data_IF_682457686749
#
_entry.id   IF_682457686749
#
_cell.length_a   1.000
_cell.length_b   1.000
_cell.length_c   1.000
_cell.angle_alpha   90.00
_cell.angle_beta   90.00
_cell.angle_gamma   90.00
#
_symmetry.space_group_name_H-M   'P 1'
#
loop_
_entity.id
_entity.type
_entity.pdbx_description
1 polymer ?
#
# COMPACT_ATOMS: atom_id res chain seq x y z
N UNK A 1 41.22 17.43 -9.21
CA UNK A 1 40.57 16.42 -9.68
C UNK A 1 41.23 14.94 -9.02
N UNK A 2 42.38 15.14 -8.10
CA UNK A 2 42.95 13.47 -7.88
C UNK A 2 43.36 13.41 -6.44
N UNK A 3 42.79 14.19 -5.29
CA UNK A 3 42.45 13.96 -4.25
C UNK A 3 41.48 13.18 -3.12
N UNK A 4 40.80 13.19 -4.57
CA UNK A 4 39.74 12.55 -3.56
C UNK A 4 39.59 11.13 -3.91
N UNK A 5 40.63 10.65 -4.31
CA UNK A 5 40.43 8.83 -4.73
C UNK A 5 41.80 8.15 -4.02
N UNK A 6 42.13 8.44 -3.15
CA UNK A 6 43.00 7.94 -2.27
C UNK A 6 42.87 8.98 -0.49
N UNK A 7 41.81 8.23 0.34
CA UNK A 7 41.59 8.40 1.13
C UNK A 7 40.82 8.01 2.34
N UNK A 8 40.55 8.21 3.74
CA UNK A 8 39.56 7.60 4.46
C UNK A 8 37.81 8.08 4.20
N UNK A 9 38.09 9.03 3.33
CA UNK A 9 36.65 9.10 2.66
C UNK A 9 36.10 7.96 1.71
N UNK A 10 37.06 7.73 1.16
CA UNK A 10 36.63 6.08 0.28
C UNK A 10 36.46 5.56 0.37
N UNK A 11 37.66 4.86 1.57
CA UNK A 11 36.68 3.81 2.51
C UNK A 11 35.67 4.27 3.29
N UNK A 12 35.41 4.86 3.72
CA UNK A 12 34.29 5.24 4.19
C UNK A 12 33.01 4.89 3.04
N UNK A 13 32.96 5.78 2.01
CA UNK A 13 32.44 5.31 1.15
C UNK A 13 32.32 3.63 0.45
N UNK A 14 33.10 3.29 -0.16
CA UNK A 14 33.19 1.71 -0.33
C UNK A 14 32.34 0.89 0.95
N UNK A 15 32.69 1.27 2.03
CA UNK A 15 32.28 0.40 3.47
C UNK A 15 30.71 0.80 3.48
N UNK A 16 30.17 1.77 3.03
CA UNK A 16 28.47 2.08 2.99
C UNK A 16 28.43 1.16 1.62
N UNK A 17 28.41 1.45 0.78
CA UNK A 17 28.40 1.00 -0.45
C UNK A 17 28.30 -0.40 -0.44
N UNK A 18 29.58 -1.42 0.50
CA UNK A 18 29.55 -2.70 0.57
C UNK A 18 28.13 -3.40 1.03
N UNK A 19 27.96 -2.22 2.06
CA UNK A 19 26.61 -2.30 3.04
C UNK A 19 25.27 -2.47 2.52
N UNK A 20 25.19 -1.24 1.87
CA UNK A 20 24.03 -0.83 1.24
C UNK A 20 23.90 -2.17 0.05
N UNK A 21 24.72 -3.06 -0.72
CA UNK A 21 24.96 -4.06 -1.99
C UNK A 21 24.84 -5.03 -1.04
N UNK A 22 24.65 -4.89 0.37
CA UNK A 22 24.92 -6.76 0.94
C UNK A 22 23.57 -7.24 1.22
N UNK A 23 23.58 -8.46 1.67
CA UNK A 23 22.41 -9.08 1.95
C UNK A 23 21.86 -9.14 3.64
N UNK A 24 22.48 -8.09 4.14
CA UNK A 24 22.08 -7.64 5.01
C UNK A 24 21.10 -6.37 5.35
N UNK A 25 21.35 -5.54 4.16
CA UNK A 25 20.61 -4.50 3.81
C UNK A 25 18.93 -5.11 2.72
N UNK A 26 17.94 -4.42 2.93
CA UNK A 26 16.93 -4.78 1.89
C UNK A 26 16.16 -3.35 1.71
N UNK A 27 15.45 -3.09 0.88
CA UNK A 27 15.12 -1.62 0.65
C UNK A 27 13.71 -1.56 -0.14
N UNK A 28 12.76 -1.44 1.14
CA UNK A 28 11.57 -1.43 1.00
C UNK A 28 11.20 0.75 0.17
N UNK A 29 9.95 -0.13 -0.45
CA UNK A 29 9.73 1.20 -1.50
C UNK A 29 8.50 1.78 -0.53
N UNK A 30 7.62 2.99 -0.55
CA UNK A 30 6.58 3.26 -0.08
C UNK A 30 5.95 3.85 -1.16
N UNK A 31 4.53 3.75 -1.26
CA UNK A 31 4.12 4.40 -2.73
C UNK A 31 2.77 5.10 -2.03
N UNK A 32 1.85 4.91 -3.44
CA UNK A 32 0.52 5.61 -3.33
C UNK A 32 -0.06 5.45 -3.93
N UNK A 33 -1.39 4.50 -4.32
CA UNK A 33 -1.88 4.19 -5.66
C UNK A 33 -2.31 5.58 -6.65
N UNK A 34 -1.38 5.83 -6.80
CA UNK A 34 -1.73 7.01 -8.06
C UNK A 34 -0.88 7.10 -8.92
N UNK A 35 -1.28 7.76 -9.99
CA UNK A 35 -0.40 7.41 -11.57
C UNK A 35 1.20 7.83 -11.21
N UNK A 36 1.61 9.12 -10.41
CA UNK A 36 2.76 9.57 -10.43
C UNK A 36 3.44 8.55 -9.73
N UNK A 37 3.20 8.78 -8.18
CA UNK A 37 3.83 7.72 -7.08
C UNK A 37 4.14 6.20 -7.83
N UNK A 38 3.14 5.64 -8.58
CA UNK A 38 3.04 3.98 -8.98
C UNK A 38 4.07 4.74 -9.92
N UNK A 39 4.36 4.98 -11.28
CA UNK A 39 5.29 5.38 -11.86
C UNK A 39 6.93 5.89 -11.68
N UNK A 40 6.90 6.29 -10.52
CA UNK A 40 7.84 6.86 -9.83
C UNK A 40 8.51 5.49 -9.31
N UNK A 41 7.79 4.72 -8.66
CA UNK A 41 8.06 3.42 -7.99
C UNK A 41 8.21 2.19 -9.33
N UNK A 42 7.87 2.33 -9.96
CA UNK A 42 8.65 1.08 -11.06
C UNK A 42 10.07 1.63 -11.82
N UNK A 43 10.00 2.93 -11.61
CA UNK A 43 11.40 3.53 -12.29
C UNK A 43 12.23 3.18 -10.81
N UNK A 44 11.88 3.45 -9.91
CA UNK A 44 12.90 2.94 -8.24
C UNK A 44 12.97 1.66 -8.11
N UNK A 45 12.11 0.71 -8.65
CA UNK A 45 12.71 -0.47 -8.49
C UNK A 45 13.86 -1.16 -9.74
N UNK A 46 13.18 -0.70 -10.79
CA UNK A 46 14.21 -0.94 -11.98
C UNK A 46 15.36 -0.21 -11.82
N UNK A 47 15.70 0.68 -11.16
CA UNK A 47 17.17 1.41 -11.09
C UNK A 47 17.68 0.52 -9.96
N UNK A 48 17.07 0.83 -8.88
CA UNK A 48 17.66 -0.31 -7.34
C UNK A 48 17.93 -1.86 -7.95
N UNK A 49 17.21 -2.34 -8.53
CA UNK A 49 17.62 -4.01 -9.13
C UNK A 49 18.92 -3.52 -10.30
N UNK A 50 18.85 -2.69 -11.01
CA UNK A 50 20.26 -2.38 -11.77
C UNK A 50 21.76 -2.34 -10.75
N UNK A 51 21.15 -1.82 -9.47
CA UNK A 51 22.26 -1.37 -8.95
C UNK A 51 22.97 -2.54 -8.00
N UNK A 52 22.04 -3.79 -8.31
CA UNK A 52 22.26 -5.09 -7.36
C UNK A 52 21.95 -4.53 -6.03
N UNK A 53 20.74 -3.79 -5.60
CA UNK A 53 20.19 -3.69 -4.21
C UNK A 53 19.31 -4.66 -4.25
N UNK A 54 19.30 -5.52 -2.80
CA UNK A 54 18.23 -6.45 -2.37
C UNK A 54 16.63 -5.65 -2.11
N UNK A 55 15.81 -6.13 -2.89
CA UNK A 55 14.30 -5.50 -2.30
C UNK A 55 14.07 -6.63 -1.65
N UNK A 56 13.03 -5.08 -0.73
CA UNK A 56 12.33 -6.01 0.36
C UNK A 56 10.52 -5.89 -0.57
N UNK A 57 9.73 -5.47 -0.03
CA UNK A 57 8.55 -5.11 -0.23
C UNK A 57 8.16 -3.82 -0.77
N UNK A 58 6.99 -3.33 -1.23
CA UNK A 58 6.61 -2.31 -2.06
C UNK A 58 4.97 -1.86 -0.62
N UNK A 59 5.13 -1.35 -0.01
CA UNK A 59 4.06 -0.51 0.83
C UNK A 59 3.37 0.40 0.47
N UNK A 60 2.16 -0.18 0.16
CA UNK A 60 1.04 1.01 -0.32
C UNK A 60 0.08 1.61 0.80
N UNK A 61 0.76 2.60 1.08
CA UNK A 61 0.51 3.90 1.87
C UNK A 61 -1.14 4.25 1.56
N UNK A 62 -1.78 4.96 2.82
CA UNK A 62 -3.53 5.36 2.43
C UNK A 62 -3.94 4.42 1.53
N UNK A 63 -4.25 3.37 1.35
CA UNK A 63 -4.85 1.90 0.49
C UNK A 63 -6.64 2.53 1.15
N UNK A 64 -7.39 2.80 -0.14
CA UNK A 64 -8.60 3.00 -0.16
C UNK A 64 -9.68 1.24 -0.57
N UNK A 65 -8.54 0.26 -1.12
CA UNK A 65 -9.31 -0.59 -1.55
C UNK A 65 -9.51 -1.42 -0.08
N UNK A 66 -10.69 -1.42 0.25
CA UNK A 66 -10.85 -2.28 1.05
C UNK A 66 -11.29 -3.34 0.94
N UNK A 67 -10.05 -4.30 1.66
CA UNK A 67 -10.29 -6.09 1.85
C UNK A 67 -11.35 -6.15 2.26
N UNK A 68 -12.21 -6.72 1.41
CA UNK A 68 -14.20 -6.80 2.03
C UNK A 68 -14.22 -7.79 2.70
N UNK A 69 -13.24 -7.21 3.97
CA UNK A 69 -13.66 -7.73 5.87
C UNK A 69 -13.89 -6.89 6.50
N UNK A 70 -13.49 -5.24 6.41
CA UNK A 70 -13.50 -4.37 7.07
C UNK A 70 -15.00 -3.13 7.07
N UNK A 71 -16.23 -3.72 6.27
CA UNK A 71 -17.06 -3.23 6.66
C UNK A 71 -18.24 -3.81 7.08
N UNK A 72 -18.65 -3.14 7.91
CA UNK A 72 -19.50 -3.88 8.87
C UNK A 72 -20.89 -4.05 8.47
N UNK A 73 -21.55 -4.20 7.52
CA UNK A 73 -22.35 -4.40 7.08
C UNK A 73 -22.96 -5.22 5.32
N UNK A 74 -23.35 -6.04 5.10
CA UNK A 74 -23.83 -6.52 3.48
C UNK A 74 -23.95 -5.34 2.76
N UNK A 75 -24.33 -4.79 2.54
CA UNK A 75 -24.81 -3.01 1.93
C UNK A 75 -23.34 -2.61 1.78
N UNK A 76 -22.89 -2.06 2.40
CA UNK A 76 -21.48 -1.48 2.86
C UNK A 76 -20.33 -2.58 1.69
N UNK A 77 -20.42 -3.59 1.67
CA UNK A 77 -19.88 -4.67 1.05
C UNK A 77 -20.58 -5.01 -0.81
N UNK A 78 -21.77 -4.50 -0.39
CA UNK A 78 -22.37 -4.48 -1.95
C UNK A 78 -21.73 -3.24 -3.02
N UNK A 79 -21.73 -1.99 -2.18
CA UNK A 79 -21.06 -0.71 -2.33
C UNK A 79 -19.71 -0.77 -2.95
N UNK A 80 -18.78 -1.32 -2.35
CA UNK A 80 -17.93 -1.73 -2.86
C UNK A 80 -17.03 -2.93 -3.45
N UNK A 81 -18.02 -3.76 -3.68
CA UNK A 81 -17.79 -4.56 -4.68
C UNK A 81 -18.42 -4.23 -5.98
N UNK A 82 -19.42 -3.17 -6.39
CA UNK A 82 -19.62 -2.64 -7.54
C UNK A 82 -19.24 -1.95 -8.71
N UNK A 83 -17.73 -2.74 -8.72
CA UNK A 83 -17.47 -2.53 -9.96
C UNK A 83 -17.89 -2.53 -11.20
N UNK A 84 -18.41 -1.09 -11.81
CA UNK A 84 -19.39 -1.19 -12.56
C UNK A 84 -20.85 -0.66 -12.54
N UNK A 85 -21.00 0.35 -11.90
CA UNK A 85 -22.41 0.94 -11.94
C UNK A 85 -22.93 0.79 -13.04
N UNK A 86 -24.41 -0.53 -12.91
CA UNK A 86 -24.18 -1.10 -14.03
C UNK A 86 -25.95 -0.38 -14.30
N UNK A 87 -26.42 0.28 -13.53
CA UNK A 87 -27.57 1.15 -12.99
C UNK A 87 -28.05 2.47 -11.82
N UNK A 88 -27.51 3.20 -12.25
CA UNK A 88 -27.65 4.74 -11.33
C UNK A 88 -29.22 4.66 -11.11
N UNK A 89 -30.37 4.15 -11.44
CA UNK A 89 -31.53 4.55 -11.14
C UNK A 89 -31.87 3.17 -10.25
N UNK A 90 -31.05 2.05 -10.45
CA UNK A 90 -31.37 1.02 -8.77
C UNK A 90 -30.30 1.74 -7.80
N UNK A 91 -29.34 2.84 -7.88
CA UNK A 91 -28.96 3.22 -6.31
C UNK A 91 -29.63 4.65 -5.85
N UNK A 92 -30.53 5.08 -6.64
CA UNK A 92 -31.43 6.14 -6.25
C UNK A 92 -32.47 5.39 -5.65
N UNK A 93 -32.82 4.76 -6.12
CA UNK A 93 -34.36 3.79 -5.74
C UNK A 93 -33.95 2.94 -4.39
N UNK A 94 -32.37 2.29 -4.16
CA UNK A 94 -32.51 1.81 -3.05
C UNK A 94 -31.69 2.79 -2.12
N UNK A 95 -31.36 3.90 -1.97
CA UNK A 95 -30.80 4.97 -1.21
C UNK A 95 -32.03 6.07 -0.78
N UNK A 96 -33.20 5.79 -1.44
CA UNK A 96 -34.91 6.45 -1.57
C UNK A 96 -35.40 5.47 -0.28
N UNK A 97 -35.16 3.79 -0.74
CA UNK A 97 -35.68 3.02 0.60
C UNK A 97 -34.98 2.83 1.55
N UNK A 98 -33.94 3.05 1.70
CA UNK A 98 -32.56 2.51 3.28
C UNK A 98 -32.50 3.75 4.22
N UNK A 99 -32.67 5.65 3.39
CA UNK A 99 -32.38 6.59 4.33
C UNK A 99 -33.16 6.47 5.16
N UNK A 100 -34.36 6.54 5.01
CA UNK A 100 -35.28 6.29 6.32
C UNK A 100 -35.20 5.13 7.10
N UNK A 101 -34.73 3.80 7.25
CA UNK A 101 -34.40 3.03 7.72
C UNK A 101 -33.15 3.79 9.06
N UNK A 102 -32.30 4.74 9.04
CA UNK A 102 -31.66 5.13 9.84
C UNK A 102 -32.16 7.21 10.10
N UNK A 103 -32.85 7.35 9.86
CA UNK A 103 -33.71 8.19 10.44
C UNK A 103 -33.31 9.34 9.24
N UNK A 104 -32.66 9.43 8.62
CA UNK A 104 -32.59 10.41 7.09
C UNK A 104 -33.98 10.61 6.50
N UNK A 105 -34.37 11.69 6.05
CA UNK A 105 -35.65 11.72 4.83
C UNK A 105 -34.57 12.00 3.49
N UNK A 106 -34.75 11.25 2.65
CA UNK A 106 -34.56 11.11 1.21
C UNK A 106 -35.14 12.48 0.62
N UNK A 107 -34.59 13.57 0.80
CA UNK A 107 -34.83 14.87 -0.23
C UNK A 107 -33.89 14.39 -1.69
N UNK A 108 -34.44 14.64 -2.79
CA UNK A 108 -33.85 14.23 -4.32
C UNK A 108 -32.23 15.16 -4.41
N UNK A 109 -31.99 16.41 -3.69
CA UNK A 109 -30.64 16.63 -3.87
C UNK A 109 -30.05 16.13 -2.90
N UNK A 110 -30.61 15.12 -1.46
CA UNK A 110 -29.53 14.41 -0.91
C UNK A 110 -29.15 13.15 -1.67
N UNK A 111 -30.24 12.54 -2.13
CA UNK A 111 -30.20 11.26 -2.85
C UNK A 111 -28.94 11.60 -3.92
N UNK A 112 -29.47 12.55 -4.96
CA UNK A 112 -28.49 12.54 -5.52
C UNK A 112 -27.05 12.91 -5.49
N UNK A 113 -26.67 13.81 -4.51
CA UNK A 113 -25.15 13.90 -4.10
C UNK A 113 -24.56 12.79 -3.91
N UNK A 114 -25.17 11.75 -3.23
CA UNK A 114 -24.93 10.64 -2.23
C UNK A 114 -24.22 9.72 -3.41
N UNK A 115 -25.27 9.55 -4.85
CA UNK A 115 -24.71 8.65 -5.80
C UNK A 115 -23.79 9.30 -6.55
N UNK A 116 -23.70 10.62 -6.39
CA UNK A 116 -22.49 11.04 -6.90
C UNK A 116 -21.29 10.89 -6.56
N UNK A 117 -21.33 11.14 -4.51
CA UNK A 117 -20.18 10.61 -3.97
C UNK A 117 -19.64 8.99 -4.34
N UNK A 118 -20.54 8.33 -4.71
CA UNK A 118 -20.60 6.80 -4.74
C UNK A 118 -19.52 6.14 -5.90
N UNK A 119 -20.45 7.26 -7.32
CA UNK A 119 -19.41 6.74 -8.61
C UNK A 119 -18.03 7.25 -8.46
N UNK A 120 -18.03 8.45 -7.72
CA UNK A 120 -16.72 9.30 -7.60
C UNK A 120 -15.36 8.30 -6.84
N UNK A 121 -16.13 7.43 -5.97
CA UNK A 121 -15.45 6.76 -5.15
C UNK A 121 -15.41 5.11 -5.78
N UNK A 122 -16.20 4.68 -6.49
CA UNK A 122 -15.91 3.60 -7.34
C UNK A 122 -15.18 3.53 -8.41
N UNK A 123 -14.96 5.07 -8.97
CA UNK A 123 -14.18 5.74 -10.40
C UNK A 123 -12.90 5.90 -9.62
N UNK A 124 -12.75 6.06 -8.30
CA UNK A 124 -10.86 6.15 -7.81
C UNK A 124 -11.04 4.67 -7.20
N UNK A 125 -11.77 3.68 -7.12
CA UNK A 125 -11.18 2.23 -6.31
C UNK A 125 -10.56 1.63 -8.07
N UNK A 126 -11.14 1.98 -8.91
CA UNK A 126 -11.03 1.25 -10.48
C UNK A 126 -9.58 1.42 -10.88
N UNK A 127 -9.42 2.94 -10.50
CA UNK A 127 -7.89 3.41 -10.71
C UNK A 127 -7.21 2.69 -9.72
N UNK A 128 -7.44 2.79 -8.50
CA UNK A 128 -6.49 2.48 -7.54
C UNK A 128 -6.24 0.74 -7.53
N UNK A 129 -6.96 0.03 -8.06
CA UNK A 129 -6.84 -1.64 -8.43
C UNK A 129 -5.83 -1.35 -9.82
N UNK A 130 -5.54 -0.84 -11.16
CA UNK A 130 -5.26 -0.85 -11.88
C UNK A 130 -3.61 0.05 -11.64
N UNK A 131 -3.83 0.44 -10.98
CA UNK A 131 -2.46 0.82 -10.40
C UNK A 131 -1.36 -0.04 -9.44
N UNK A 132 -2.50 -0.63 -8.44
CA UNK A 132 -2.03 -2.02 -7.76
C UNK A 132 -1.40 -3.49 -8.50
N UNK A 133 -2.46 -3.62 -9.87
CA UNK A 133 -2.10 -4.82 -10.77
C UNK A 133 -0.70 -4.28 -11.54
N UNK A 134 -0.73 -2.99 -11.63
CA UNK A 134 0.83 -2.59 -12.23
C UNK A 134 1.93 -2.59 -11.58
N UNK A 135 1.71 -2.75 -9.98
CA UNK A 135 2.97 -3.05 -9.03
C UNK A 135 2.95 -4.51 -8.39
N UNK A 136 2.09 -5.13 -8.97
CA UNK A 136 2.42 -6.72 -8.70
C UNK A 136 2.69 -7.20 -10.18
N UNK A 137 2.86 -6.22 -11.04
CA UNK A 137 4.01 -7.07 -12.34
C UNK A 137 5.79 -6.79 -11.45
N UNK A 138 5.59 -5.72 -10.94
CA UNK A 138 7.39 -6.43 -9.83
C UNK A 138 7.80 -7.48 -9.71
N UNK A 139 7.12 -8.37 -9.05
CA UNK A 139 7.01 -9.76 -8.94
C UNK A 139 7.81 -9.29 -7.09
N UNK A 140 7.06 -8.41 -6.63
CA UNK A 140 7.69 -8.09 -5.12
C UNK A 140 6.58 -8.01 -4.19
N UNK A 141 6.38 -8.74 -2.95
CA UNK A 141 5.82 -8.35 -1.83
C UNK A 141 4.95 -7.38 -1.69
N UNK A 142 3.48 -6.62 -1.63
CA UNK A 142 3.06 -5.62 -1.44
C UNK A 142 2.08 -5.64 -0.07
N UNK A 143 2.56 -4.84 0.37
CA UNK A 143 2.15 -4.45 2.43
C UNK A 143 0.69 -3.37 1.96
N UNK A 144 -0.41 -3.38 2.27
CA UNK A 144 -1.10 -2.26 2.47
C UNK A 144 -1.36 -1.81 3.51
N UNK A 145 -1.55 -0.59 3.71
CA UNK A 145 -1.23 0.51 5.21
C UNK A 145 -2.69 1.15 4.58
N UNK A 146 -4.15 1.01 5.21
CA UNK A 146 -5.57 2.01 4.65
C UNK A 146 -5.09 3.10 5.23
N UNK A 147 -5.86 3.61 4.82
CA UNK A 147 -6.41 5.43 4.97
C UNK A 147 -6.54 5.80 6.44
N UNK A 148 -6.30 5.99 7.32
CA UNK A 148 -6.77 6.71 8.66
C UNK A 148 -7.65 7.36 8.71
N UNK A 149 -8.66 7.86 9.05
CA UNK A 149 -9.73 8.87 9.10
C UNK A 149 -9.70 9.75 10.32
N UNK A 150 -9.04 9.39 11.36
CA UNK A 150 -8.88 10.13 12.67
C UNK A 150 -7.54 10.92 12.78
N UNK A 151 -6.38 10.05 11.68
CA UNK A 151 -5.42 11.17 11.96
C UNK A 151 -4.14 9.96 12.42
N UNK A 152 -2.85 10.47 12.80
CA UNK A 152 -2.20 9.63 13.42
C UNK A 152 -1.31 9.78 14.45
N UNK A 153 -2.42 8.91 15.70
CA UNK A 153 -1.80 9.27 17.23
C UNK A 153 -1.18 8.05 17.51
N UNK A 154 -0.59 7.66 18.80
CA UNK A 154 0.14 6.49 19.16
C UNK A 154 -0.99 5.15 19.15
N UNK A 155 -2.25 5.17 19.09
CA UNK A 155 -3.13 3.50 18.94
C UNK A 155 -3.00 3.77 17.17
N UNK A 156 -3.19 4.79 16.75
CA UNK A 156 -3.33 4.38 15.41
C UNK A 156 -1.79 3.55 14.86
N UNK A 157 -0.72 4.14 15.39
CA UNK A 157 0.25 3.51 15.28
C UNK A 157 0.77 2.34 15.16
N UNK A 158 0.25 1.94 16.43
CA UNK A 158 -0.24 0.54 16.83
C UNK A 158 -0.89 -0.17 16.40
N UNK A 159 -1.72 0.07 15.91
CA UNK A 159 -2.78 -0.66 14.53
C UNK A 159 -1.69 -0.66 13.21
N UNK A 160 -1.15 -0.07 12.76
CA UNK A 160 -0.57 0.13 11.59
C UNK A 160 0.92 -0.90 11.56
N UNK A 161 1.52 -0.89 12.80
CA UNK A 161 2.08 -2.11 13.34
C UNK A 161 2.25 -3.42 13.21
N UNK A 162 0.69 -3.56 13.75
CA UNK A 162 -0.05 -4.75 13.50
C UNK A 162 -0.05 -5.43 12.45
N UNK A 163 -0.95 -4.55 11.56
CA UNK A 163 -1.21 -4.77 10.26
C UNK A 163 0.10 -5.04 9.19
N UNK A 164 1.11 -4.36 9.68
CA UNK A 164 2.77 -4.80 8.90
C UNK A 164 3.22 -5.93 9.47
N UNK A 165 2.94 -6.35 10.55
CA UNK A 165 2.91 -7.56 11.24
C UNK A 165 2.23 -8.97 10.56
N UNK A 166 1.27 -8.53 10.48
CA UNK A 166 0.32 -9.43 10.49
C UNK A 166 0.33 -9.89 8.69
N UNK A 167 0.81 -8.94 7.46
CA UNK A 167 1.02 -8.79 6.11
C UNK A 167 2.28 -10.04 6.10
N UNK A 168 3.36 -9.99 7.22
CA UNK A 168 4.84 -10.66 7.41
C UNK A 168 5.83 -9.71 6.96
N UNK A 169 5.71 -8.70 7.33
CA UNK A 169 7.22 -7.59 7.28
C UNK A 169 7.83 -7.86 8.46
N UNK A 170 7.36 -8.21 9.72
CA UNK A 170 8.37 -8.52 10.74
C UNK A 170 9.07 -9.84 10.42
N UNK A 171 8.46 -10.49 9.75
CA UNK A 171 8.89 -12.10 9.37
C UNK A 171 10.15 -11.94 8.24
N UNK A 172 9.85 -10.79 7.70
CA UNK A 172 10.90 -11.03 6.57
C UNK A 172 11.84 -9.85 6.86
N UNK A 173 11.71 -8.79 8.22
CA UNK A 173 13.26 -8.16 8.58
C UNK A 173 13.86 -9.16 9.25
N UNK A 174 13.42 -10.43 10.15
CA UNK A 174 14.32 -11.31 10.43
C UNK A 174 14.26 -12.94 10.17
N UNK A 175 13.99 -12.88 8.87
CA UNK A 175 14.59 -14.45 8.74
C UNK A 175 16.25 -14.49 8.22
N UNK A 176 16.92 -13.99 8.59
CA UNK A 176 18.23 -13.69 7.97
C UNK A 176 19.53 -13.85 9.60
N UNK A 177 18.94 -13.46 10.53
CA UNK A 177 19.61 -13.34 11.86
C UNK A 177 19.68 -14.50 12.33
N UNK A 178 19.18 -15.73 12.26
CA UNK A 178 19.38 -17.65 12.33
C UNK A 178 20.31 -18.06 11.59
N UNK A 179 21.35 -17.23 10.37
CA UNK A 179 21.91 -18.70 9.40
C UNK A 179 23.42 -18.27 10.13
N UNK A 180 23.90 -17.57 10.97
CA UNK A 180 25.18 -18.11 11.49
C UNK A 180 25.17 -19.19 12.41
N UNK A 181 25.73 -20.03 12.28
CA UNK A 181 25.74 -21.23 13.54
C UNK A 181 25.73 -22.76 13.11
N UNK A 182 26.09 -23.42 11.99
CA UNK A 182 26.55 -24.65 12.31
C UNK A 182 27.35 -24.99 11.21
N UNK A 183 28.23 -25.28 11.57
CA UNK A 183 29.44 -25.67 10.39
C UNK A 183 31.12 -25.20 10.56
N UNK A 184 32.10 -26.06 11.62
CA UNK A 184 32.00 -27.21 11.79
C UNK A 184 33.16 -27.13 12.14
N UNK A 185 33.22 -28.37 13.35
CA UNK A 185 34.46 -29.02 13.88
C UNK A 185 34.95 -30.27 12.99
N UNK A 186 35.74 -30.01 12.57
CA UNK A 186 36.49 -31.05 12.76
C UNK A 186 38.19 -30.58 12.04
#
# INVERSE_FOLDING_TARGET
AGLARMGPIRAQGDSVNELLTSPATRIHVVTLLEEMPVQETIDAVAELRGLSMAMGAIVVNQARLADGEDFPNASARAWAGAGAVADLTDWVDTLTADLPTVGIEPKPALVTGLVEQVRDHAAREDLERTHLDALQQLELPIVSVPALLDGIDPDALREIAGLLTDQGMAGRMTARATGRGTGGSR
#
